data_IF_963940974230
#
_entry.id   IF_963940974230
#
_cell.length_a   1.000
_cell.length_b   1.000
_cell.length_c   1.000
_cell.angle_alpha   90.00
_cell.angle_beta   90.00
_cell.angle_gamma   90.00
#
_symmetry.space_group_name_H-M   'P 1'
#
loop_
_entity.id
_entity.type
_entity.pdbx_description
1 polymer ?
#
# COMPACT_ATOMS: atom_id res chain seq x y z
N UNK A 1 24.66 -7.62 -9.36
CA UNK A 1 23.93 -8.21 -9.63
C UNK A 1 22.43 -8.79 -9.48
N UNK A 2 22.97 -9.35 -8.31
CA UNK A 2 21.60 -9.54 -7.51
C UNK A 2 20.83 -8.59 -7.28
N UNK A 3 21.67 -7.64 -6.30
CA UNK A 3 20.93 -6.30 -6.36
C UNK A 3 19.77 -6.07 -7.10
N UNK A 4 20.07 -5.74 -8.46
CA UNK A 4 19.45 -5.53 -9.35
C UNK A 4 18.04 -5.83 -9.78
N UNK A 5 18.26 -7.25 -8.88
CA UNK A 5 16.80 -8.22 -9.25
C UNK A 5 15.88 -7.67 -8.22
N UNK A 6 16.54 -6.84 -6.74
CA UNK A 6 15.05 -6.10 -6.15
C UNK A 6 14.92 -5.04 -6.12
N UNK A 7 14.60 -4.56 -7.36
CA UNK A 7 14.36 -3.28 -7.97
C UNK A 7 13.37 -3.07 -8.68
N UNK A 8 12.42 -2.54 -8.08
CA UNK A 8 11.22 -2.68 -8.65
C UNK A 8 10.41 -1.16 -9.32
N UNK A 9 10.20 -0.69 -10.48
CA UNK A 9 9.63 0.45 -10.52
C UNK A 9 8.11 0.48 -9.55
N UNK A 10 7.31 1.89 -9.17
CA UNK A 10 6.70 2.66 -8.81
C UNK A 10 5.19 1.18 -8.98
N UNK A 11 5.09 1.24 -10.83
CA UNK A 11 3.67 0.48 -11.13
C UNK A 11 3.79 -1.34 -10.93
N UNK A 12 5.15 -1.20 -10.85
CA UNK A 12 5.60 -3.17 -10.25
C UNK A 12 5.24 -3.05 -8.70
N UNK A 13 5.82 -2.40 -8.28
CA UNK A 13 5.44 -1.89 -6.54
C UNK A 13 3.84 -1.79 -6.07
N UNK A 14 3.14 -1.50 -7.38
CA UNK A 14 1.75 -1.01 -6.69
C UNK A 14 1.22 -2.92 -6.96
N UNK A 15 1.42 -3.38 -8.22
CA UNK A 15 1.23 -4.71 -8.41
C UNK A 15 1.65 -5.58 -7.14
N UNK A 16 2.43 -5.80 -7.05
CA UNK A 16 2.87 -6.61 -5.78
C UNK A 16 2.16 -6.25 -4.71
N UNK A 17 1.79 -4.75 -3.98
CA UNK A 17 0.80 -4.35 -2.96
C UNK A 17 -0.69 -4.96 -3.53
N UNK A 18 -0.85 -4.76 -4.61
CA UNK A 18 -2.28 -4.98 -5.26
C UNK A 18 -2.19 -6.50 -4.60
N UNK A 19 -1.11 -7.63 -4.94
CA UNK A 19 -1.50 -8.85 -4.84
C UNK A 19 -1.25 -9.03 -3.27
N UNK A 20 -0.49 -8.35 -1.95
CA UNK A 20 -0.33 -8.15 -1.05
C UNK A 20 -1.69 -8.46 -0.42
N UNK A 21 -2.85 -7.17 -0.55
CA UNK A 21 -4.03 -7.18 0.16
C UNK A 21 -4.85 -7.58 -0.43
N UNK A 22 -5.17 -8.55 -1.53
CA UNK A 22 -6.02 -9.19 -1.99
C UNK A 22 -6.22 -10.22 -0.99
N UNK A 23 -7.64 -10.56 -1.11
CA UNK A 23 -9.08 -9.45 -1.95
C UNK A 23 -9.71 -8.34 -1.69
N UNK A 24 -8.70 -7.50 -0.46
CA UNK A 24 -9.04 -6.47 -0.40
C UNK A 24 -8.35 -5.71 -1.75
N UNK A 25 -9.41 -4.72 -2.37
CA UNK A 25 -8.50 -3.38 -3.18
C UNK A 25 -7.30 -2.66 -2.99
N UNK A 26 -6.72 -2.29 -4.15
CA UNK A 26 -5.55 -1.84 -4.15
C UNK A 26 -5.35 -0.70 -4.86
N UNK A 27 -5.40 0.58 -4.44
CA UNK A 27 -4.92 1.44 -5.34
C UNK A 27 -3.83 2.52 -4.98
N UNK A 28 -2.54 2.76 -5.79
CA UNK A 28 -1.59 3.69 -5.36
C UNK A 28 -1.46 4.44 -6.84
N UNK A 29 -1.52 5.85 -6.18
CA UNK A 29 -0.81 6.81 -7.08
C UNK A 29 0.38 7.75 -6.25
N UNK A 30 1.13 8.28 -6.99
CA UNK A 30 2.06 9.41 -6.78
C UNK A 30 1.31 10.92 -6.62
N UNK A 31 0.82 11.20 -5.26
CA UNK A 31 0.65 13.08 -5.89
C UNK A 31 1.60 13.63 -5.78
N UNK A 32 2.94 13.68 -5.37
CA UNK A 32 3.69 14.47 -5.43
C UNK A 32 4.94 13.67 -5.57
N UNK A 33 6.27 14.28 -5.59
CA UNK A 33 8.13 13.91 -5.81
C UNK A 33 8.14 13.05 -4.45
N UNK A 34 7.93 11.78 -4.65
CA UNK A 34 8.46 11.05 -3.19
C UNK A 34 7.22 10.61 -2.20
N UNK A 35 6.44 10.69 -2.96
CA UNK A 35 4.57 10.40 -1.80
C UNK A 35 3.96 9.94 -2.61
N UNK A 36 3.04 9.27 -1.98
CA UNK A 36 1.97 8.41 -2.55
C UNK A 36 1.00 8.74 -1.77
N UNK A 37 -0.32 7.97 -2.81
CA UNK A 37 -1.54 7.94 -1.80
C UNK A 37 -1.79 6.48 -2.02
N UNK A 38 -2.27 5.92 -1.11
CA UNK A 38 -3.06 4.19 -1.04
C UNK A 38 -4.07 4.27 -0.84
N UNK A 39 -5.53 3.71 -1.31
CA UNK A 39 -6.52 3.75 -1.01
C UNK A 39 -6.84 1.80 -1.58
N UNK A 40 -7.33 1.59 -0.18
CA UNK A 40 -7.75 0.08 0.08
C UNK A 40 -9.41 0.83 -0.04
N UNK A 41 -9.96 -0.76 -0.97
CA UNK A 41 -11.46 -0.41 -1.32
C UNK A 41 -11.83 -1.91 -1.52
N UNK A 42 -13.07 -1.78 -0.91
CA UNK A 42 -14.40 -3.04 -1.49
C UNK A 42 -14.34 -2.94 -2.91
N UNK A 43 -13.72 -4.68 -3.24
CA UNK A 43 -13.82 -4.66 -4.30
C UNK A 43 -14.93 -5.07 -5.45
N UNK A 44 -15.93 -5.38 -4.27
CA UNK A 44 -17.28 -5.68 -4.77
C UNK A 44 -18.03 -4.47 -4.80
N UNK A 45 -18.39 -3.37 -4.10
CA UNK A 45 -18.85 -2.74 -4.00
C UNK A 45 -18.04 -1.15 -4.35
N UNK A 46 -17.02 -1.36 -4.06
CA UNK A 46 -16.31 -0.20 -5.04
C UNK A 46 -16.29 0.95 -4.00
N UNK A 47 -16.53 0.58 -2.77
CA UNK A 47 -16.83 0.97 -1.23
C UNK A 47 -14.99 1.36 -0.46
N UNK A 48 -14.75 2.78 -0.13
CA UNK A 48 -13.56 3.17 0.38
C UNK A 48 -13.18 2.74 1.22
N UNK A 49 -12.25 1.77 2.01
CA UNK A 49 -11.95 1.48 3.47
C UNK A 49 -11.07 2.39 3.94
N UNK A 50 -9.89 2.58 3.84
CA UNK A 50 -9.02 3.62 4.46
C UNK A 50 -8.27 4.15 3.25
N UNK A 51 -8.15 5.77 3.59
CA UNK A 51 -7.24 6.01 2.44
C UNK A 51 -6.01 6.97 3.15
N UNK A 52 -4.81 6.62 3.08
CA UNK A 52 -3.66 6.94 3.39
C UNK A 52 -2.61 8.35 2.69
N UNK A 53 -2.81 9.24 3.21
CA UNK A 53 -1.56 10.03 2.29
C UNK A 53 0.16 10.06 2.29
N UNK A 54 0.74 10.68 1.85
CA UNK A 54 1.89 11.19 2.45
C UNK A 54 2.70 9.85 2.62
N UNK A 55 2.50 8.98 2.11
CA UNK A 55 3.70 7.70 2.22
C UNK A 55 5.13 7.80 1.83
N UNK A 56 5.79 7.57 2.32
CA UNK A 56 7.03 8.07 1.33
C UNK A 56 7.41 6.74 0.25
N UNK A 57 7.28 7.07 -0.84
CA UNK A 57 7.92 6.34 -2.02
C UNK A 57 8.91 7.14 -2.60
N UNK A 58 9.43 6.24 -3.93
CA UNK A 58 10.19 6.58 -4.83
C UNK A 58 9.65 6.11 -6.10
N UNK A 59 9.92 6.39 -6.96
CA UNK A 59 9.72 5.55 -8.82
C UNK A 59 10.81 4.57 -8.73
N UNK A 60 11.42 3.95 -8.46
CA UNK A 60 12.18 2.65 -8.13
C UNK A 60 12.73 2.42 -7.11
N UNK A 61 11.94 1.31 -6.77
CA UNK A 61 12.21 0.67 -5.13
C UNK A 61 13.05 -0.35 -5.24
N UNK A 62 13.13 -0.73 -3.71
CA UNK A 62 13.99 -2.26 -3.30
C UNK A 62 12.61 -2.59 -2.76
N UNK A 63 12.87 -4.20 -2.77
CA UNK A 63 11.99 -5.54 -1.71
C UNK A 63 11.73 -4.34 -0.34
N UNK A 64 12.74 -4.16 0.12
CA UNK A 64 12.23 -3.19 1.97
C UNK A 64 11.71 -2.12 1.52
N UNK A 65 11.89 -0.96 0.63
CA UNK A 65 10.71 0.07 1.07
C UNK A 65 9.59 -0.51 0.38
N UNK A 66 9.45 -1.13 -0.66
CA UNK A 66 8.02 -2.16 -0.75
C UNK A 66 7.11 -2.40 0.60
N UNK A 67 8.33 -3.29 1.54
CA UNK A 67 7.72 -3.49 2.90
C UNK A 67 7.57 -2.46 3.17
N UNK A 68 8.45 -1.55 3.91
CA UNK A 68 8.00 -1.44 4.23
C UNK A 68 6.23 0.27 4.24
N UNK A 69 6.22 0.36 2.71
CA UNK A 69 5.03 1.02 2.40
C UNK A 69 3.75 -0.14 2.85
N UNK A 70 3.88 -1.41 2.67
CA UNK A 70 3.09 -2.19 3.20
C UNK A 70 2.75 -2.10 4.83
N UNK A 71 3.81 -2.00 5.08
CA UNK A 71 4.03 -1.95 6.92
C UNK A 71 2.91 -1.02 7.39
N UNK A 72 3.02 0.22 6.58
CA UNK A 72 2.70 1.23 7.03
C UNK A 72 0.91 1.59 6.81
N UNK A 73 0.48 0.94 5.60
CA UNK A 73 -0.54 0.73 5.63
C UNK A 73 -1.40 -0.44 6.45
N UNK A 74 -0.40 -1.04 6.75
CA UNK A 74 -1.39 -2.31 7.72
C UNK A 74 -1.33 -1.65 8.96
N UNK A 75 -0.35 -0.71 9.62
CA UNK A 75 -0.33 -0.54 10.80
C UNK A 75 -2.02 0.66 10.83
N UNK A 76 -1.79 1.37 9.54
CA UNK A 76 -3.19 2.34 9.86
C UNK A 76 -4.57 1.27 9.48
N UNK A 77 -4.21 0.43 8.74
CA UNK A 77 -5.07 -0.56 8.47
C UNK A 77 -5.81 -1.04 10.12
N UNK A 78 -5.06 -1.96 10.83
CA UNK A 78 -4.98 -2.57 11.87
C UNK A 78 -5.65 -1.19 12.80
N UNK A 79 -5.11 -0.27 12.90
CA UNK A 79 -5.55 1.12 14.26
C UNK A 79 -7.20 1.51 13.67
N UNK A 80 -7.72 1.24 12.46
CA UNK A 80 -9.19 1.51 11.92
C UNK A 80 -10.23 0.27 12.13
N UNK A 81 -9.65 -0.90 12.12
CA UNK A 81 -9.96 -2.12 12.47
C UNK A 81 -10.21 -2.43 13.89
N UNK A 82 -9.09 -2.61 14.68
CA UNK A 82 -9.21 -2.96 15.68
C UNK A 82 -9.86 -2.59 16.65
N UNK A 83 -10.56 -1.00 16.75
CA UNK A 83 -11.40 -0.68 17.37
C UNK A 83 -12.39 -1.00 17.34
N UNK A 84 -12.97 -1.36 16.10
CA UNK A 84 -14.21 -2.21 16.09
C UNK A 84 -14.18 -3.64 16.42
N UNK A 85 -13.61 -4.41 16.26
CA UNK A 85 -13.70 -5.87 17.15
C UNK A 85 -13.49 -5.82 18.21
N UNK A 86 -12.72 -4.87 18.82
CA UNK A 86 -12.76 -4.70 20.22
C UNK A 86 -14.34 -4.48 21.22
N UNK A 87 -15.34 -3.79 20.29
CA UNK A 87 -16.20 -3.44 20.84
C UNK A 87 -17.15 -4.48 20.43
N UNK A 88 -17.08 -5.68 19.57
CA UNK A 88 -17.45 -6.61 19.27
C UNK A 88 -17.75 -7.85 20.52
#
# INVERSE_FOLDING_TARGET
KVGNMNKVTFPNACQLMRWHFHPVGFEGSMDAPGSMIARLFDRESGETLIAIAGIPCATVMNATDVERIIEAIEAELDSFVRPQLRQA
#
